data_IF_611814134868
#
_entry.id   IF_611814134868
#
_cell.length_a   1.000
_cell.length_b   1.000
_cell.length_c   1.000
_cell.angle_alpha   90.00
_cell.angle_beta   90.00
_cell.angle_gamma   90.00
#
_symmetry.space_group_name_H-M   'P 1'
#
loop_
_entity.id
_entity.type
_entity.pdbx_description
1 polymer ?
#
# COMPACT_ATOMS: atom_id res chain seq x y z
N UNK A 1 -22.22 -27.42 -8.06
CA UNK A 1 -23.27 -26.43 -8.72
C UNK A 1 -22.57 -25.97 -9.98
N UNK A 2 -23.11 -25.69 -11.07
CA UNK A 2 -22.23 -24.94 -12.22
C UNK A 2 -21.80 -23.41 -11.74
N UNK A 3 -20.56 -23.64 -12.33
CA UNK A 3 -18.91 -22.65 -11.82
C UNK A 3 -19.94 -21.59 -13.32
N UNK A 4 -20.68 -20.59 -12.65
CA UNK A 4 -20.95 -19.19 -12.90
C UNK A 4 -19.95 -18.01 -12.93
N UNK A 5 -18.81 -18.87 -14.70
CA UNK A 5 -17.86 -17.97 -14.98
C UNK A 5 -18.60 -16.49 -15.59
N UNK A 6 -18.99 -15.58 -14.85
CA UNK A 6 -19.01 -14.43 -15.49
C UNK A 6 -18.05 -13.85 -16.54
N UNK A 7 -18.13 -13.86 -17.60
CA UNK A 7 -17.01 -13.07 -18.64
C UNK A 7 -16.51 -11.66 -18.39
N UNK A 8 -15.48 -12.30 -17.78
CA UNK A 8 -14.47 -11.05 -17.76
C UNK A 8 -14.66 -10.05 -18.57
N UNK A 9 -15.15 -8.90 -17.63
CA UNK A 9 -15.21 -7.45 -18.67
C UNK A 9 -14.28 -6.62 -19.43
N UNK A 10 -14.52 -6.51 -20.80
CA UNK A 10 -13.51 -5.82 -21.33
C UNK A 10 -12.65 -4.67 -20.55
N UNK A 11 -11.42 -4.61 -20.36
CA UNK A 11 -10.41 -4.46 -19.65
C UNK A 11 -10.93 -2.62 -20.08
N UNK A 12 -11.17 -2.53 -21.37
CA UNK A 12 -10.99 -1.07 -21.75
C UNK A 12 -12.54 -0.20 -21.30
N UNK A 13 -13.33 -1.29 -21.56
CA UNK A 13 -14.87 -0.86 -20.82
C UNK A 13 -15.06 -0.22 -19.30
N UNK A 14 -14.47 -1.13 -18.58
CA UNK A 14 -13.72 -0.79 -17.05
C UNK A 14 -13.65 0.18 -17.03
N UNK A 15 -12.16 0.52 -17.54
CA UNK A 15 -11.48 1.78 -17.00
C UNK A 15 -12.16 2.94 -17.43
N UNK A 16 -12.82 2.61 -18.87
CA UNK A 16 -13.84 4.17 -19.43
C UNK A 16 -15.03 4.20 -18.68
N UNK A 17 -15.30 3.22 -17.59
CA UNK A 17 -16.59 3.41 -17.30
C UNK A 17 -16.38 4.18 -15.30
N UNK A 18 -14.96 3.42 -15.15
CA UNK A 18 -14.48 4.19 -13.56
C UNK A 18 -14.36 5.92 -14.08
N UNK A 19 -13.72 5.84 -15.03
CA UNK A 19 -13.40 7.34 -15.77
C UNK A 19 -14.58 8.34 -15.92
N UNK A 20 -15.33 7.62 -16.57
CA UNK A 20 -16.72 8.48 -16.56
C UNK A 20 -17.52 8.54 -15.81
N UNK A 21 -17.69 7.61 -14.71
CA UNK A 21 -18.54 7.75 -13.45
C UNK A 21 -17.90 8.90 -12.46
N UNK A 22 -16.49 8.83 -12.52
CA UNK A 22 -15.47 9.59 -11.57
C UNK A 22 -15.92 11.29 -12.08
N UNK A 23 -16.58 11.87 -13.46
CA UNK A 23 -16.82 12.97 -13.97
C UNK A 23 -18.07 13.27 -13.50
N UNK A 24 -18.85 12.50 -12.55
CA UNK A 24 -20.29 13.07 -12.23
C UNK A 24 -20.53 13.74 -10.60
N UNK A 25 -20.59 14.54 -10.61
CA UNK A 25 -20.51 14.91 -9.09
C UNK A 25 -21.27 14.50 -8.28
N UNK A 26 -20.75 14.03 -7.01
CA UNK A 26 -21.67 13.42 -6.08
C UNK A 26 -21.21 11.93 -6.16
N UNK A 27 -20.35 11.33 -7.04
CA UNK A 27 -19.71 10.06 -7.75
C UNK A 27 -18.29 9.87 -7.03
N UNK A 28 -18.26 9.27 -5.99
CA UNK A 28 -17.08 9.64 -5.68
C UNK A 28 -16.71 8.18 -5.45
N UNK A 29 -15.19 7.84 -5.25
CA UNK A 29 -14.59 6.15 -4.34
C UNK A 29 -14.71 5.32 -4.26
N UNK A 30 -15.70 5.61 -2.94
CA UNK A 30 -17.12 4.98 -2.08
C UNK A 30 -17.98 3.85 -3.39
N UNK A 31 -18.70 5.02 -4.25
CA UNK A 31 -19.80 4.65 -5.41
C UNK A 31 -19.01 3.81 -6.25
N UNK A 32 -18.26 3.98 -7.05
CA UNK A 32 -17.61 3.18 -7.68
C UNK A 32 -16.93 2.07 -7.53
N UNK A 33 -16.38 1.95 -6.16
CA UNK A 33 -15.76 0.90 -5.68
C UNK A 33 -17.48 -0.40 -5.38
N UNK A 34 -18.14 0.32 -4.99
CA UNK A 34 -19.70 -0.52 -4.69
C UNK A 34 -20.11 -0.69 -5.84
N UNK A 35 -19.72 -0.26 -7.05
CA UNK A 35 -20.88 -0.73 -8.25
C UNK A 35 -19.75 -1.98 -9.04
N UNK A 36 -18.19 -1.43 -8.99
CA UNK A 36 -17.44 -2.64 -9.19
C UNK A 36 -17.88 -4.22 -8.59
N UNK A 37 -17.75 -3.64 -7.22
CA UNK A 37 -18.05 -4.51 -6.11
C UNK A 37 -19.17 -5.63 -6.58
N UNK A 38 -20.44 -4.94 -7.23
CA UNK A 38 -21.57 -5.45 -7.23
C UNK A 38 -21.78 -6.07 -9.27
N UNK A 39 -20.30 -6.03 -9.70
CA UNK A 39 -20.43 -5.99 -11.38
C UNK A 39 -21.54 -5.65 -12.23
N UNK A 40 -21.40 -3.99 -11.49
CA UNK A 40 -22.59 -3.59 -12.03
C UNK A 40 -21.91 -2.10 -12.83
N UNK A 41 -20.49 -2.24 -13.32
CA UNK A 41 -19.67 -1.33 -13.34
C UNK A 41 -19.71 -1.15 -14.99
N UNK A 42 -19.82 -1.61 -15.85
CA UNK A 42 -20.48 -1.51 -17.35
C UNK A 42 -21.55 -1.58 -17.53
N UNK A 43 -22.43 -2.54 -16.78
CA UNK A 43 -23.64 -2.85 -17.01
C UNK A 43 -25.00 -1.65 -16.83
N UNK A 44 -24.26 -0.69 -15.91
CA UNK A 44 -25.14 0.37 -15.57
C UNK A 44 -25.21 1.29 -16.99
N UNK A 45 -24.61 1.20 -17.61
CA UNK A 45 -24.49 2.26 -18.97
C UNK A 45 -26.18 1.30 -19.60
N UNK A 46 -26.19 0.29 -19.75
CA UNK A 46 -27.33 -0.54 -20.54
C UNK A 46 -28.70 -0.88 -19.70
N UNK A 47 -28.27 -0.12 -18.25
CA UNK A 47 -29.77 -0.76 -17.76
C UNK A 47 -30.73 0.88 -17.66
N UNK A 48 -32.21 0.63 -17.51
CA UNK A 48 -33.26 1.68 -17.45
C UNK A 48 -33.10 2.09 -16.16
N UNK A 49 -33.50 3.37 -15.82
CA UNK A 49 -33.38 4.27 -14.66
C UNK A 49 -33.53 3.35 -13.46
N UNK A 50 -34.77 2.47 -13.40
CA UNK A 50 -35.80 1.90 -12.45
C UNK A 50 -34.67 1.06 -12.15
N UNK A 51 -33.96 0.35 -12.96
CA UNK A 51 -32.97 -0.84 -12.65
C UNK A 51 -31.62 -0.70 -11.60
N UNK A 52 -31.35 0.82 -12.26
CA UNK A 52 -30.53 1.57 -11.68
C UNK A 52 -30.91 1.80 -9.86
N UNK A 53 -32.02 2.60 -9.97
CA UNK A 53 -32.34 3.04 -8.41
C UNK A 53 -32.44 1.65 -7.77
N UNK A 54 -33.40 0.62 -8.30
CA UNK A 54 -33.34 -0.73 -7.40
C UNK A 54 -31.80 -1.60 -7.03
N UNK A 55 -31.18 -1.43 -7.95
CA UNK A 55 -29.61 -2.28 -7.58
C UNK A 55 -28.46 -1.32 -7.17
N UNK A 56 -28.58 0.23 -7.22
CA UNK A 56 -27.32 0.41 -7.23
C UNK A 56 -27.83 2.00 -5.99
N UNK A 57 -29.02 2.67 -5.24
CA UNK A 57 -29.91 3.45 -4.97
C UNK A 57 -29.23 3.89 -3.72
N UNK A 58 -28.85 2.78 -3.12
CA UNK A 58 -28.15 2.88 -1.69
C UNK A 58 -26.66 3.16 -1.58
N UNK A 59 -26.42 3.08 -2.99
CA UNK A 59 -24.52 3.09 -2.82
C UNK A 59 -24.80 4.83 -3.09
N UNK A 60 -26.02 5.81 -3.90
CA UNK A 60 -26.14 6.92 -4.72
C UNK A 60 -26.92 7.65 -3.62
N UNK A 61 -28.18 7.55 -3.68
CA UNK A 61 -29.07 7.97 -3.10
C UNK A 61 -28.68 9.56 -1.80
N UNK A 62 -27.74 9.15 -1.46
CA UNK A 62 -27.01 9.95 -0.34
C UNK A 62 -26.52 11.43 -1.00
N UNK A 63 -25.37 11.17 -2.07
CA UNK A 63 -24.21 12.01 -2.89
C UNK A 63 -24.63 12.54 -4.02
N UNK A 64 -25.50 11.42 -4.74
CA UNK A 64 -25.84 11.80 -6.19
C UNK A 64 -27.14 11.07 -6.52
N UNK A 65 -28.40 11.89 -5.57
CA UNK A 65 -30.00 11.13 -5.68
C UNK A 65 -30.15 11.19 -7.17
N UNK A 66 -29.80 11.88 -8.13
CA UNK A 66 -30.31 12.10 -9.71
C UNK A 66 -29.28 11.11 -10.36
N UNK A 67 -28.72 10.17 -9.72
CA UNK A 67 -27.65 9.34 -10.39
C UNK A 67 -28.06 8.51 -11.36
N UNK A 68 -29.06 7.70 -11.30
CA UNK A 68 -29.63 6.63 -12.14
C UNK A 68 -30.40 7.91 -13.85
N UNK A 69 -30.97 8.90 -13.18
CA UNK A 69 -31.48 9.85 -14.30
C UNK A 69 -30.43 10.30 -15.38
N UNK A 70 -29.05 10.89 -14.32
CA UNK A 70 -28.07 11.36 -14.74
C UNK A 70 -27.54 10.39 -15.68
N UNK A 71 -26.96 8.89 -15.77
CA UNK A 71 -26.32 8.07 -16.40
C UNK A 71 -27.52 8.01 -17.66
N UNK A 72 -28.71 7.77 -17.64
CA UNK A 72 -29.63 7.56 -18.89
C UNK A 72 -29.86 8.54 -19.55
N UNK A 73 -29.82 9.90 -19.00
CA UNK A 73 -29.92 11.58 -19.68
C UNK A 73 -28.83 11.46 -20.69
N UNK A 74 -27.52 11.40 -19.93
CA UNK A 74 -26.04 11.87 -20.57
C UNK A 74 -25.50 10.87 -20.85
N UNK A 75 -25.33 9.53 -20.96
CA UNK A 75 -24.71 8.54 -21.06
C UNK A 75 -23.52 8.37 -22.52
N UNK A 76 -23.84 9.58 -23.89
CA UNK A 76 -23.03 9.34 -24.75
C UNK A 76 -21.57 10.69 -24.26
N UNK A 77 -22.16 11.87 -23.62
CA UNK A 77 -21.32 12.77 -22.63
C UNK A 77 -20.78 12.60 -21.54
N UNK A 78 -21.23 11.41 -20.90
CA UNK A 78 -20.04 11.05 -19.89
C UNK A 78 -18.97 9.95 -20.58
N UNK A 79 -19.41 8.91 -21.38
CA UNK A 79 -18.75 8.41 -22.08
C UNK A 79 -17.47 8.86 -22.62
N UNK A 80 -17.68 10.16 -23.04
CA UNK A 80 -16.88 11.16 -23.79
C UNK A 80 -15.78 11.77 -22.91
N UNK A 81 -16.25 12.32 -21.57
CA UNK A 81 -16.00 12.67 -20.71
C UNK A 81 -14.56 11.53 -20.12
N UNK A 82 -14.93 10.44 -19.77
CA UNK A 82 -14.40 9.39 -19.30
C UNK A 82 -13.41 8.77 -20.36
N UNK A 83 -13.97 9.07 -21.97
CA UNK A 83 -12.26 8.94 -22.69
C UNK A 83 -11.21 10.33 -22.81
N UNK A 84 -11.97 11.36 -22.61
CA UNK A 84 -10.97 12.96 -22.04
C UNK A 84 -9.86 12.61 -20.82
N UNK A 85 -10.77 11.94 -19.92
CA UNK A 85 -10.02 11.76 -18.96
C UNK A 85 -9.04 10.66 -18.75
N UNK A 86 -9.26 9.55 -19.72
CA UNK A 86 -7.92 8.71 -19.87
C UNK A 86 -6.91 8.66 -20.55
N UNK A 87 -7.59 10.08 -21.56
CA UNK A 87 -6.70 10.46 -22.37
C UNK A 87 -5.71 11.70 -21.45
N UNK A 88 -6.14 12.26 -20.25
CA UNK A 88 -5.45 12.99 -19.59
C UNK A 88 -4.50 12.46 -18.66
N UNK A 89 -4.98 11.57 -18.34
CA UNK A 89 -4.12 10.58 -17.44
C UNK A 89 -2.98 9.96 -18.13
N UNK A 90 -2.90 9.68 -19.49
CA UNK A 90 -2.04 9.39 -20.44
C UNK A 90 -0.99 10.20 -20.52
N UNK A 91 -1.43 11.58 -20.47
CA UNK A 91 -1.07 12.94 -21.25
C UNK A 91 0.31 12.82 -20.15
N UNK A 92 -0.74 12.75 -18.81
CA UNK A 92 0.54 12.69 -17.54
C UNK A 92 1.56 11.62 -16.92
N UNK A 93 1.50 10.72 -18.15
CA UNK A 93 1.97 9.70 -17.66
C UNK A 93 1.75 8.88 -16.47
N UNK A 94 0.45 8.83 -16.26
CA UNK A 94 -0.34 7.71 -15.01
C UNK A 94 -1.15 6.82 -15.71
N UNK A 95 -0.39 5.76 -15.20
CA UNK A 95 -0.76 3.86 -15.69
C UNK A 95 -1.68 4.08 -14.64
N UNK A 96 -3.25 3.06 -15.27
CA UNK A 96 -4.59 2.98 -14.77
C UNK A 96 -4.09 1.31 -14.40
N UNK A 97 -4.24 0.75 -13.70
CA UNK A 97 -3.97 -0.72 -13.14
C UNK A 97 -5.21 -1.16 -12.64
N UNK A 98 -5.65 -2.29 -12.88
CA UNK A 98 -6.95 -2.74 -12.87
C UNK A 98 -6.75 -4.05 -11.88
N UNK A 99 -7.37 -4.26 -10.51
CA UNK A 99 -6.84 -5.65 -9.71
C UNK A 99 -7.09 -6.63 -11.04
N UNK A 100 -7.90 -7.05 -11.74
CA UNK A 100 -7.91 -8.19 -12.27
C UNK A 100 -6.83 -8.09 -13.37
N UNK A 101 -5.88 -6.97 -13.99
CA UNK A 101 -4.96 -7.44 -14.58
C UNK A 101 -3.70 -7.78 -14.15
N UNK A 102 -2.76 -8.54 -14.83
CA UNK A 102 -1.74 -9.23 -14.77
C UNK A 102 0.15 -8.04 -14.38
N UNK A 103 -0.94 -6.71 -14.72
CA UNK A 103 0.24 -5.53 -14.20
C UNK A 103 -0.06 -5.25 -12.36
N UNK A 104 -1.14 -5.82 -11.83
CA UNK A 104 -1.65 -5.30 -10.64
C UNK A 104 -0.66 -6.18 -9.72
N UNK A 105 -0.21 -5.65 -8.71
CA UNK A 105 0.70 -5.80 -7.62
C UNK A 105 0.18 -7.10 -6.61
N UNK A 106 0.55 -8.48 -7.36
CA UNK A 106 -0.17 -9.43 -6.28
C UNK A 106 0.00 -9.47 -4.23
N UNK A 107 0.82 -8.65 -4.40
CA UNK A 107 0.55 -8.66 -3.27
C UNK A 107 -0.55 -7.81 -2.38
N UNK A 108 -0.75 -7.21 -2.92
CA UNK A 108 -1.58 -6.32 -2.36
C UNK A 108 -3.13 -7.22 -2.18
N UNK A 109 -3.19 -8.19 -2.68
CA UNK A 109 -4.23 -9.37 -2.77
C UNK A 109 -4.33 -10.21 -1.08
N UNK A 110 -3.12 -9.97 -0.25
CA UNK A 110 -3.23 -10.31 1.00
C UNK A 110 -4.67 -9.41 1.74
N UNK A 111 -4.74 -8.15 1.07
CA UNK A 111 -5.57 -6.99 2.21
C UNK A 111 -7.13 -7.72 2.21
N UNK A 112 -7.39 -7.67 2.93
CA UNK A 112 -9.51 -8.01 3.44
C UNK A 112 -10.21 -7.63 2.07
N UNK A 113 -9.57 -5.84 1.49
CA UNK A 113 -10.33 -5.23 1.10
C UNK A 113 -8.99 -4.76 -0.13
N UNK A 114 -8.36 -5.27 -1.25
CA UNK A 114 -7.50 -5.13 -1.96
C UNK A 114 -7.77 -3.77 -2.64
N UNK A 115 -7.48 -2.67 -3.11
CA UNK A 115 -8.00 -2.00 -4.26
C UNK A 115 -8.10 -2.45 -5.59
N UNK A 116 -9.22 -1.81 -5.86
CA UNK A 116 -10.14 -2.35 -6.97
C UNK A 116 -8.92 -1.46 -8.51
N UNK A 117 -8.59 -1.08 -8.41
CA UNK A 117 -7.22 -0.02 -9.32
C UNK A 117 -6.19 0.54 -8.38
N UNK A 118 -5.45 0.98 -9.21
CA UNK A 118 -3.96 1.47 -8.94
C UNK A 118 -3.71 2.87 -9.70
N UNK A 119 -3.42 3.73 -9.57
CA UNK A 119 -2.65 4.79 -10.72
C UNK A 119 -1.74 4.97 -10.42
N UNK A 120 -0.59 4.75 -11.08
CA UNK A 120 0.75 4.05 -11.00
C UNK A 120 1.65 5.55 -11.84
N UNK A 121 2.48 6.56 -11.49
CA UNK A 121 3.23 7.13 -11.76
C UNK A 121 4.61 7.03 -12.06
N UNK A 122 5.13 6.96 -13.18
CA UNK A 122 6.73 6.48 -13.21
C UNK A 122 6.65 4.90 -13.29
N UNK A 123 7.75 4.83 -12.45
CA UNK A 123 8.28 2.88 -13.29
C UNK A 123 7.48 1.91 -12.74
N UNK A 124 6.16 1.31 -13.37
CA UNK A 124 5.14 0.36 -12.97
C UNK A 124 6.05 -1.11 -12.53
N UNK A 125 7.22 -1.68 -13.29
CA UNK A 125 7.75 -2.33 -12.28
C UNK A 125 8.66 -2.15 -11.14
N UNK A 126 8.94 -1.18 -10.70
CA UNK A 126 8.94 -0.90 -9.00
C UNK A 126 8.66 -1.79 -8.50
N UNK A 127 7.03 -1.22 -8.40
CA UNK A 127 6.16 -1.80 -7.46
C UNK A 127 6.02 -3.47 -7.45
N UNK A 128 6.54 -4.01 -8.35
CA UNK A 128 6.69 -5.66 -8.42
C UNK A 128 8.35 -5.94 -8.06
N UNK A 129 9.15 -4.89 -7.71
CA UNK A 129 10.51 -5.40 -7.02
C UNK A 129 10.19 -6.26 -6.33
N UNK A 130 10.72 -7.58 -6.09
CA UNK A 130 11.43 -8.65 -5.26
C UNK A 130 11.53 -7.95 -4.06
N UNK A 131 12.42 -7.23 -3.69
CA UNK A 131 12.87 -6.35 -2.69
C UNK A 131 12.18 -5.23 -2.18
N UNK A 132 11.07 -4.98 -1.46
CA UNK A 132 10.25 -3.62 -1.73
C UNK A 132 10.37 -3.92 0.08
N UNK A 133 11.36 -2.38 0.76
CA UNK A 133 11.59 -2.54 2.14
C UNK A 133 10.82 -0.83 2.62
N UNK A 134 9.57 -1.29 2.96
CA UNK A 134 8.74 0.33 4.05
C UNK A 134 9.21 0.40 5.03
N UNK A 135 10.12 1.95 5.14
CA UNK A 135 10.63 2.59 5.96
C UNK A 135 9.77 4.03 6.30
N UNK A 136 9.13 3.55 7.87
CA UNK A 136 8.33 4.71 8.08
C UNK A 136 8.55 5.49 9.64
N UNK A 137 7.85 5.81 9.79
CA UNK A 137 7.99 6.76 10.82
C UNK A 137 6.87 8.43 10.99
N UNK A 138 7.57 9.07 12.46
CA UNK A 138 6.90 10.21 12.82
C UNK A 138 7.16 11.09 12.18
N UNK A 139 5.96 12.23 12.05
CA UNK A 139 6.22 13.28 11.06
C UNK A 139 6.81 14.72 11.57
N UNK A 140 6.92 14.16 13.19
CA UNK A 140 7.55 15.30 13.89
C UNK A 140 8.62 14.45 14.76
N UNK A 141 9.45 13.85 13.47
CA UNK A 141 11.22 12.83 13.86
C UNK A 141 11.88 14.37 14.53
N UNK A 142 13.08 13.43 15.29
CA UNK A 142 13.84 13.64 15.92
C UNK A 142 14.96 14.04 15.12
N UNK A 143 16.02 14.64 15.11
CA UNK A 143 17.35 14.68 13.92
C UNK A 143 18.41 13.51 14.44
N UNK A 144 17.86 12.64 14.81
CA UNK A 144 18.70 11.11 15.18
C UNK A 144 17.74 10.26 13.73
N UNK A 145 16.10 10.71 14.02
CA UNK A 145 15.72 9.82 13.68
C UNK A 145 15.71 10.15 11.89
N UNK A 146 15.64 11.61 11.83
CA UNK A 146 16.04 11.90 9.79
C UNK A 146 17.18 10.87 9.85
N UNK A 147 18.05 11.08 10.84
CA UNK A 147 19.50 11.01 9.35
C UNK A 147 19.67 9.32 9.76
N UNK A 148 18.90 8.65 10.58
CA UNK A 148 18.79 6.89 10.84
C UNK A 148 17.83 6.59 9.29
N UNK A 149 16.81 7.42 9.16
CA UNK A 149 15.40 6.67 8.01
C UNK A 149 16.31 6.87 6.69
N UNK A 150 17.50 8.15 6.99
CA UNK A 150 18.40 8.76 5.19
C UNK A 150 19.06 7.28 5.54
N UNK A 151 20.56 7.19 6.38
CA UNK A 151 21.10 6.09 6.43
C UNK A 151 20.78 5.03 5.89
N UNK A 152 19.58 4.46 6.70
CA UNK A 152 19.25 3.46 6.37
C UNK A 152 18.41 2.59 4.74
N UNK A 153 17.65 4.07 4.20
CA UNK A 153 17.19 4.04 2.72
C UNK A 153 18.87 3.96 1.96
N UNK A 154 19.65 4.48 2.15
CA UNK A 154 21.03 4.60 1.46
C UNK A 154 21.56 2.61 1.48
N UNK A 155 21.49 2.14 2.49
CA UNK A 155 21.53 0.88 3.18
C UNK A 155 21.10 0.11 2.21
N UNK A 156 19.98 0.19 1.79
CA UNK A 156 18.77 -0.54 1.29
C UNK A 156 19.06 -0.53 0.03
N UNK A 157 19.22 0.72 -0.48
CA UNK A 157 19.36 0.94 -2.18
C UNK A 157 20.99 0.63 -2.78
N UNK A 158 21.81 0.40 -1.68
CA UNK A 158 23.27 0.02 -2.45
C UNK A 158 22.89 -1.40 -2.12
N UNK A 159 21.73 -1.94 -2.02
CA UNK A 159 21.46 -3.67 -1.85
C UNK A 159 20.31 -3.93 -2.53
N UNK A 160 20.70 -3.25 -4.08
CA UNK A 160 19.32 -3.42 -4.99
C UNK A 160 18.13 -3.79 -4.45
N UNK A 161 17.76 -2.81 -2.85
CA UNK A 161 16.22 -2.92 -2.36
C UNK A 161 15.61 -2.16 -3.16
N UNK A 162 14.27 -1.28 -3.06
CA UNK A 162 13.22 -0.30 -3.59
C UNK A 162 13.04 -0.06 -2.00
N UNK A 163 13.24 1.23 -2.02
CA UNK A 163 12.81 1.71 -0.77
C UNK A 163 11.56 2.28 -0.79
N UNK A 164 10.08 2.17 0.02
CA UNK A 164 8.63 1.89 -0.30
C UNK A 164 8.56 3.66 1.76
N UNK A 165 7.65 4.30 0.97
CA UNK A 165 7.56 4.98 1.99
C UNK A 165 5.81 5.91 1.43
N UNK A 166 5.41 6.55 2.62
CA UNK A 166 4.20 7.50 2.51
C UNK A 166 4.42 8.96 1.62
N UNK A 167 5.08 9.76 1.61
CA UNK A 167 5.69 10.76 1.60
C UNK A 167 5.03 11.86 2.53
N UNK A 168 5.06 11.40 3.89
CA UNK A 168 4.80 12.26 4.76
C UNK A 168 6.18 12.73 5.36
N UNK A 169 5.58 14.46 5.66
CA UNK A 169 6.96 15.07 6.59
C UNK A 169 7.55 13.95 7.34
N UNK A 170 8.74 14.45 7.45
CA UNK A 170 9.19 13.57 8.57
C UNK A 170 9.96 12.28 7.93
N UNK A 171 9.69 11.07 8.70
CA UNK A 171 10.88 10.19 8.39
C UNK A 171 10.55 9.70 7.01
N UNK A 172 9.00 9.52 6.28
CA UNK A 172 8.87 9.28 5.13
C UNK A 172 10.05 10.04 3.88
N UNK A 173 9.63 11.24 4.30
CA UNK A 173 10.65 11.93 3.28
C UNK A 173 11.94 12.17 3.01
N UNK A 174 12.87 11.57 4.47
CA UNK A 174 14.35 11.19 4.65
C UNK A 174 14.74 10.04 3.76
N UNK A 175 13.21 9.06 3.89
CA UNK A 175 13.54 7.48 3.23
C UNK A 175 13.85 7.64 1.98
N UNK A 176 13.41 8.67 1.37
CA UNK A 176 13.08 8.81 -0.22
C UNK A 176 14.32 9.26 -0.57
N UNK A 177 14.05 10.61 0.12
CA UNK A 177 15.90 11.29 0.16
C UNK A 177 17.22 10.39 -0.17
N UNK A 178 17.21 9.64 1.12
CA UNK A 178 18.22 8.74 1.42
C UNK A 178 18.17 7.71 -0.14
N UNK A 179 17.29 7.26 -0.73
CA UNK A 179 17.43 6.08 -1.60
C UNK A 179 17.35 6.79 -2.84
N UNK A 180 17.11 8.46 -3.06
CA UNK A 180 17.60 9.24 -3.96
C UNK A 180 18.66 10.35 -4.30
N UNK A 181 19.73 10.09 -2.85
CA UNK A 181 20.62 10.61 -3.13
C UNK A 181 22.12 9.72 -3.67
N UNK A 182 21.44 8.39 -3.05
CA UNK A 182 22.21 6.94 -3.93
C UNK A 182 21.64 6.54 -5.05
N UNK A 183 21.11 7.18 -5.65
CA UNK A 183 20.69 6.76 -6.97
C UNK A 183 20.02 5.76 -6.95
N UNK A 184 18.91 5.05 -6.39
CA UNK A 184 18.09 4.08 -5.74
C UNK A 184 16.64 3.97 -6.21
N UNK A 185 15.91 3.30 -6.39
CA UNK A 185 14.63 3.24 -6.54
C UNK A 185 13.86 3.70 -5.27
N UNK A 186 13.23 4.00 -5.29
CA UNK A 186 11.89 4.44 -4.22
C UNK A 186 10.50 4.67 -4.81
N UNK A 187 9.64 3.99 -3.77
CA UNK A 187 8.10 3.97 -4.20
C UNK A 187 7.44 4.78 -3.13
N UNK A 188 6.69 6.44 -3.68
CA UNK A 188 5.81 6.77 -2.60
C UNK A 188 3.97 6.30 -2.87
N UNK A 189 3.61 6.42 -1.64
CA UNK A 189 2.24 5.68 -1.49
C UNK A 189 1.26 6.70 -1.02
N UNK A 190 0.53 7.76 -1.53
CA UNK A 190 -0.06 8.81 -1.52
C UNK A 190 -1.69 8.75 -0.78
N UNK A 191 -2.38 8.77 -0.09
CA UNK A 191 -3.46 9.19 0.40
C UNK A 191 -4.64 9.99 -0.40
N UNK A 192 -4.27 10.33 -1.42
CA UNK A 192 -4.81 11.31 -2.07
C UNK A 192 -4.54 11.41 -3.33
N UNK A 193 -5.56 11.54 -4.38
CA UNK A 193 -5.35 11.73 -6.08
C UNK A 193 -4.10 12.61 -6.12
N UNK A 194 -3.48 12.12 -7.24
CA UNK A 194 -2.20 13.08 -8.00
C UNK A 194 -2.15 15.06 -8.06
N UNK A 195 -3.56 15.47 -7.92
CA UNK A 195 -3.80 16.77 -7.95
C UNK A 195 -4.18 17.38 -7.01
N UNK A 196 -4.17 16.58 -6.14
CA UNK A 196 -4.72 16.91 -4.85
C UNK A 196 -3.65 18.10 -4.50
N UNK A 197 -4.14 19.64 -3.54
CA UNK A 197 -3.64 20.58 -2.85
C UNK A 197 -3.27 19.79 -1.49
N UNK A 198 -2.19 19.04 -1.22
CA UNK A 198 -1.86 18.66 -0.17
C UNK A 198 -0.20 18.65 -0.42
N UNK A 199 -0.15 19.34 1.25
CA UNK A 199 1.52 18.77 1.40
C UNK A 199 2.48 19.30 -0.26
N UNK A 200 2.22 20.42 -0.47
CA UNK A 200 3.35 21.25 -1.83
C UNK A 200 4.66 20.91 -1.39
N UNK A 201 5.14 20.93 -0.28
CA UNK A 201 6.98 20.21 -0.16
C UNK A 201 6.79 18.79 -0.58
N UNK A 202 5.67 18.13 -0.44
CA UNK A 202 5.96 16.35 -0.96
C UNK A 202 6.14 16.23 -2.29
N UNK A 203 5.06 17.02 -2.66
CA UNK A 203 5.10 17.17 -4.41
C UNK A 203 6.72 17.83 -4.93
N UNK A 204 7.41 18.14 -4.32
CA UNK A 204 8.80 18.29 -5.23
C UNK A 204 9.60 16.91 -5.29
N UNK A 205 9.15 15.83 -4.36
CA UNK A 205 10.26 14.64 -4.38
C UNK A 205 9.52 13.60 -5.74
N UNK A 206 8.52 13.78 -6.21
CA UNK A 206 8.02 13.11 -7.23
C UNK A 206 8.65 12.83 -8.62
N UNK A 207 9.50 13.93 -9.22
CA UNK A 207 9.83 14.12 -10.83
C UNK A 207 11.51 13.38 -10.11
N UNK A 208 11.92 13.64 -8.92
CA UNK A 208 13.37 13.04 -8.35
C UNK A 208 13.11 11.53 -8.43
N UNK A 209 12.12 11.25 -7.80
CA UNK A 209 11.67 9.42 -7.97
C UNK A 209 11.22 8.95 -8.81
N UNK A 210 10.67 9.92 -9.97
CA UNK A 210 10.57 9.42 -11.60
C UNK A 210 11.66 9.27 -12.07
N UNK A 211 12.66 10.20 -11.86
CA UNK A 211 13.88 10.23 -12.57
C UNK A 211 15.01 8.94 -12.26
N UNK A 212 14.46 8.74 -11.09
CA UNK A 212 15.39 7.64 -10.30
C UNK A 212 14.78 6.15 -10.82
N UNK A 213 14.10 6.04 -11.66
CA UNK A 213 13.13 4.74 -12.24
C UNK A 213 12.13 4.40 -11.20
N UNK A 214 11.78 5.21 -9.80
CA UNK A 214 10.32 4.81 -9.10
C UNK A 214 8.93 5.17 -9.65
N UNK A 215 7.88 4.66 -8.77
CA UNK A 215 7.12 5.15 -8.97
C UNK A 215 6.64 5.79 -7.69
N UNK A 216 5.24 6.37 -8.12
CA UNK A 216 4.03 7.00 -6.99
C UNK A 216 2.92 6.41 -7.24
N UNK A 217 2.16 5.85 -6.38
CA UNK A 217 1.15 5.18 -6.58
C UNK A 217 -0.42 5.58 -5.99
N UNK A 218 -1.13 5.59 -5.87
CA UNK A 218 -2.32 5.84 -5.40
C UNK A 218 -3.70 4.86 -5.70
N UNK A 219 -4.67 4.66 -5.12
CA UNK A 219 -5.91 4.30 -4.74
C UNK A 219 -7.03 5.37 -5.81
N UNK A 220 -6.68 6.52 -5.48
CA UNK A 220 -7.60 7.56 -5.07
C UNK A 220 -7.73 8.35 -7.10
N UNK A 221 -8.78 9.14 -7.45
CA UNK A 221 -8.84 9.42 -8.16
C UNK A 221 -7.92 10.86 -8.40
N UNK A 222 -8.12 11.70 -9.79
CA UNK A 222 -6.88 12.71 -9.39
C UNK A 222 -7.10 13.97 -8.30
N UNK A 223 -8.27 13.96 -8.57
CA UNK A 223 -8.83 15.55 -7.80
C UNK A 223 -8.89 14.97 -6.33
N UNK A 224 -8.95 13.06 -5.69
CA UNK A 224 -9.29 13.22 -4.29
C UNK A 224 -9.01 13.68 -3.54
N UNK A 225 -9.27 14.89 -2.56
CA UNK A 225 -8.59 15.23 -1.41
C UNK A 225 -8.34 14.10 0.05
N UNK A 226 -7.32 14.34 0.49
CA UNK A 226 -6.79 13.53 1.85
C UNK A 226 -8.44 13.46 2.82
N UNK A 227 -8.13 12.76 3.59
CA UNK A 227 -8.84 12.58 5.11
C UNK A 227 -8.04 11.65 5.88
N UNK A 228 -8.06 11.78 7.09
CA UNK A 228 -8.11 10.57 8.35
C UNK A 228 -8.14 8.64 7.92
N UNK A 229 -9.16 8.82 7.22
CA UNK A 229 -9.94 7.50 5.84
C UNK A 229 -8.82 7.26 5.23
N UNK A 230 -8.65 8.22 4.14
CA UNK A 230 -7.16 7.86 2.53
C UNK A 230 -6.29 7.69 3.40
N UNK A 231 -5.46 8.34 4.71
CA UNK A 231 -4.70 7.93 4.63
C UNK A 231 -4.43 6.62 5.72
N UNK A 232 -5.18 6.24 6.32
CA UNK A 232 -4.89 4.72 6.90
C UNK A 232 -5.19 3.61 6.07
N UNK A 233 -6.30 3.77 4.95
CA UNK A 233 -6.14 3.25 3.83
C UNK A 233 -4.96 3.23 2.94
N UNK A 234 -4.16 4.26 2.54
CA UNK A 234 -3.05 4.21 1.81
C UNK A 234 -1.51 3.58 3.16
N UNK A 235 -1.97 3.48 4.19
CA UNK A 235 -1.22 2.55 5.40
C UNK A 235 -1.42 1.07 5.34
N UNK A 236 -2.66 0.60 5.01
CA UNK A 236 -2.48 -0.61 4.19
C UNK A 236 -1.71 -1.03 2.81
N UNK A 237 -1.96 -0.70 1.94
CA UNK A 237 -1.18 -0.19 0.60
C UNK A 237 -0.02 -0.27 1.28
N UNK A 238 0.47 0.61 1.73
CA UNK A 238 2.01 0.91 1.79
C UNK A 238 2.44 -1.08 2.69
N UNK A 239 1.44 -1.49 3.52
CA UNK A 239 2.34 -2.64 4.94
C UNK A 239 2.20 -3.63 3.61
N UNK A 240 1.46 -3.80 2.31
CA UNK A 240 0.66 -4.69 1.96
C UNK A 240 2.35 -4.66 0.38
N UNK A 241 2.64 -3.68 -0.29
CA UNK A 241 3.48 -3.58 -1.35
C UNK A 241 4.47 -3.86 -0.73
N UNK A 242 4.88 -3.90 0.79
CA UNK A 242 6.46 -4.14 0.89
C UNK A 242 6.37 -5.55 1.83
N UNK A 243 7.63 -6.15 1.36
CA UNK A 243 8.32 -7.60 1.94
C UNK A 243 8.67 -7.45 3.65
N UNK A 244 8.94 -6.07 3.71
CA UNK A 244 8.78 -5.91 5.37
C UNK A 244 9.09 -4.43 5.76
N UNK A 245 8.74 -3.83 6.95
CA UNK A 245 8.72 -2.75 7.47
C UNK A 245 9.68 -2.44 8.74
N UNK A 246 10.57 -1.25 8.83
CA UNK A 246 11.12 -0.85 9.42
C UNK A 246 11.09 0.57 10.01
N UNK A 247 10.09 0.61 10.94
CA UNK A 247 9.80 1.56 11.80
C UNK A 247 10.94 2.47 12.49
N UNK A 248 10.94 3.46 12.39
CA UNK A 248 12.36 4.36 12.89
C UNK A 248 12.48 4.84 13.72
N UNK A 249 10.89 5.27 13.86
CA UNK A 249 10.42 6.33 15.13
C UNK A 249 8.87 6.61 15.13
N UNK A 250 8.10 5.63 16.44
CA UNK A 250 6.72 5.47 16.48
C UNK A 250 6.46 5.80 18.11
N UNK A 251 7.07 6.70 18.82
CA UNK A 251 6.77 6.92 20.31
C UNK A 251 5.59 6.86 21.07
N UNK A 252 4.74 6.70 19.50
CA UNK A 252 2.79 6.59 20.42
C UNK A 252 2.61 5.61 19.23
N UNK A 253 1.90 4.36 19.82
CA UNK A 253 1.59 3.16 18.62
C UNK A 253 -0.23 3.68 18.40
N UNK A 254 -1.08 4.86 19.13
CA UNK A 254 -1.59 5.12 18.68
C UNK A 254 -1.62 6.20 17.61
N UNK A 255 -0.74 6.44 17.13
CA UNK A 255 -0.15 7.58 15.94
C UNK A 255 -0.74 6.13 14.48
N UNK A 256 -0.44 7.19 13.17
CA UNK A 256 -0.45 6.28 11.80
C UNK A 256 0.93 5.52 11.54
N UNK A 257 1.97 5.69 12.36
CA UNK A 257 3.11 4.68 12.06
C UNK A 257 2.33 3.62 12.92
N UNK A 258 2.25 3.94 14.33
CA UNK A 258 1.39 2.40 15.08
C UNK A 258 0.46 1.43 14.54
N UNK A 259 -0.29 2.62 13.47
CA UNK A 259 -1.41 1.79 12.59
C UNK A 259 -1.13 1.11 11.44
N UNK A 260 -0.03 1.87 10.86
CA UNK A 260 0.74 0.82 9.83
C UNK A 260 1.03 -0.32 10.66
N UNK A 261 1.87 -0.43 11.73
CA UNK A 261 2.40 -1.47 11.88
C UNK A 261 1.93 -2.63 12.55
N UNK A 262 0.37 -2.16 12.94
CA UNK A 262 -0.44 -3.18 13.27
C UNK A 262 -0.78 -3.45 12.13
N UNK A 263 -1.24 -2.74 11.06
CA UNK A 263 -1.63 -3.65 9.58
C UNK A 263 -0.67 -4.48 8.89
N UNK A 264 0.54 -3.99 9.07
CA UNK A 264 1.64 -5.16 8.67
C UNK A 264 1.71 -6.11 9.35
N UNK A 265 1.63 -6.40 10.54
CA UNK A 265 1.01 -7.34 11.47
C UNK A 265 0.31 -8.38 11.12
N UNK A 266 -1.11 -7.35 10.93
CA UNK A 266 -2.20 -8.32 10.50
C UNK A 266 -2.51 -9.36 9.53
N UNK A 267 -1.49 -8.64 8.38
CA UNK A 267 -1.63 -9.27 7.10
C UNK A 267 -0.51 -10.30 6.56
N UNK A 268 0.18 -10.12 7.59
CA UNK A 268 1.73 -11.03 7.74
C UNK A 268 2.69 -10.10 6.96
N UNK A 269 2.95 -8.93 7.04
CA UNK A 269 4.24 -8.37 6.46
C UNK A 269 5.05 -8.21 7.77
N UNK A 270 6.32 -8.55 7.89
CA UNK A 270 7.07 -8.43 9.11
C UNK A 270 7.74 -6.87 8.84
N UNK A 271 7.84 -6.97 10.46
CA UNK A 271 7.88 -5.29 11.07
C UNK A 271 9.48 -5.55 11.77
N UNK A 272 9.90 -5.35 11.52
CA UNK A 272 11.51 -5.08 12.19
C UNK A 272 11.81 -3.73 12.67
N UNK A 273 12.79 -3.81 14.10
CA UNK A 273 13.46 -2.74 14.70
C UNK A 273 14.65 -2.52 14.61
N UNK A 274 15.59 -1.61 13.97
CA UNK A 274 16.84 -0.99 13.58
C UNK A 274 16.99 -0.56 14.75
N UNK A 275 17.98 -0.37 15.60
CA UNK A 275 18.63 0.40 16.38
C UNK A 275 20.43 0.96 16.52
N UNK A 276 20.60 1.54 16.34
CA UNK A 276 22.44 2.71 17.02
C UNK A 276 22.37 2.64 18.43
N UNK A 277 22.92 1.69 19.37
CA UNK A 277 22.72 2.07 20.69
C UNK A 277 23.26 2.80 21.05
N UNK A 278 24.51 4.11 20.81
CA UNK A 278 24.73 5.70 21.08
C UNK A 278 23.98 6.33 20.81
N UNK A 279 22.73 5.90 20.23
CA UNK A 279 21.48 7.17 19.41
C UNK A 279 20.21 6.61 20.14
N UNK A 280 20.43 6.08 21.30
CA UNK A 280 19.10 5.46 22.25
C UNK A 280 18.73 6.49 22.84
N UNK A 281 18.20 7.45 22.54
CA UNK A 281 17.62 8.43 23.13
C UNK A 281 16.14 8.72 22.87
N UNK A 282 14.87 9.60 24.04
CA UNK A 282 13.86 9.97 24.11
C UNK A 282 13.38 9.03 22.70
N UNK A 283 12.34 9.31 21.71
CA UNK A 283 11.38 8.36 20.80
C UNK A 283 11.74 7.36 20.13
N UNK A 284 13.59 7.54 19.63
CA UNK A 284 13.81 6.02 19.61
C UNK A 284 13.80 5.11 21.13
N UNK A 285 14.06 5.38 21.99
CA UNK A 285 14.22 4.47 23.37
C UNK A 285 12.25 4.07 23.16
N UNK A 286 11.44 4.95 23.25
CA UNK A 286 10.25 4.73 23.49
C UNK A 286 9.92 3.43 22.12
N UNK A 287 10.20 4.06 21.09
CA UNK A 287 9.84 3.03 20.18
C UNK A 287 10.19 2.03 20.05
N UNK A 288 11.39 1.54 20.46
CA UNK A 288 11.89 0.37 20.77
C UNK A 288 11.20 -0.48 22.03
N UNK A 289 11.06 0.22 23.17
CA UNK A 289 10.04 -0.09 23.93
C UNK A 289 8.80 -0.61 23.80
N UNK A 290 8.67 0.50 22.46
CA UNK A 290 7.04 -0.24 22.17
C UNK A 290 7.05 -1.02 21.41
N UNK A 291 8.10 -1.95 20.11
CA UNK A 291 8.29 -2.62 19.74
C UNK A 291 8.48 -3.70 20.11
N UNK A 292 9.35 -3.65 20.80
CA UNK A 292 9.46 -5.29 22.25
C UNK A 292 7.99 -5.13 22.67
N UNK A 293 6.93 -4.24 23.11
CA UNK A 293 5.74 -4.73 23.64
C UNK A 293 4.63 -5.49 22.87
N UNK A 294 4.86 -5.50 21.55
CA UNK A 294 4.52 -6.00 20.01
C UNK A 294 5.32 -7.11 20.35
N UNK A 295 6.14 -7.73 20.63
CA UNK A 295 6.98 -9.00 19.96
C UNK A 295 7.68 -8.57 18.73
N UNK A 296 7.94 -7.35 18.53
CA UNK A 296 8.47 -7.39 17.18
C UNK A 296 10.15 -7.18 17.17
N UNK A 297 11.06 -8.15 16.80
CA UNK A 297 12.67 -8.02 16.73
C UNK A 297 12.84 -7.01 16.37
N UNK A 298 14.06 -7.10 17.53
CA UNK A 298 14.71 -5.93 17.58
C UNK A 298 16.30 -5.77 17.49
N UNK A 299 17.01 -5.10 16.26
CA UNK A 299 18.29 -5.43 16.24
C UNK A 299 19.48 -4.10 16.69
N UNK A 300 20.26 -4.98 17.32
CA UNK A 300 21.36 -3.37 17.92
C UNK A 300 22.59 -3.04 17.00
N UNK A 301 22.53 -2.27 16.20
CA UNK A 301 23.91 -2.38 15.81
C UNK A 301 24.84 -1.15 16.40
N UNK A 302 26.33 -1.72 16.30
CA UNK A 302 26.78 -2.31 15.06
C UNK A 302 26.93 -3.73 15.44
N UNK A 303 26.70 -3.90 16.39
CA UNK A 303 26.47 -5.65 17.12
C UNK A 303 26.37 -6.97 16.37
N UNK A 304 24.95 -6.22 15.87
CA UNK A 304 24.02 -6.97 14.79
C UNK A 304 23.84 -6.95 13.32
N UNK A 305 24.57 -6.37 12.60
CA UNK A 305 25.11 -5.98 11.90
C UNK A 305 24.97 -7.34 10.63
N UNK A 306 25.67 -8.30 10.87
CA UNK A 306 25.07 -9.47 9.91
C UNK A 306 23.83 -9.90 9.91
N UNK A 307 23.78 -10.63 11.40
CA UNK A 307 22.28 -11.04 11.31
C UNK A 307 20.87 -9.80 10.58
N UNK A 308 21.16 -8.71 11.21
CA UNK A 308 20.24 -7.59 10.49
C UNK A 308 20.16 -8.15 8.25
N UNK A 309 21.46 -7.87 8.44
CA UNK A 309 21.49 -8.27 6.90
C UNK A 309 20.95 -9.58 6.36
N UNK A 310 21.27 -10.19 6.91
CA UNK A 310 20.91 -11.78 6.97
C UNK A 310 19.18 -12.37 6.91
N UNK A 311 19.15 -11.56 7.75
CA UNK A 311 17.59 -11.70 8.16
C UNK A 311 16.86 -10.54 7.12
N UNK A 312 17.42 -9.40 6.39
CA UNK A 312 16.56 -8.60 5.36
C UNK A 312 16.41 -9.85 4.10
N UNK A 313 17.89 -9.54 3.56
CA UNK A 313 18.23 -10.33 2.74
C UNK A 313 16.97 -11.98 2.28
N UNK A 314 16.57 -12.54 3.34
CA UNK A 314 16.19 -13.73 3.68
C UNK A 314 14.13 -13.33 3.69
N UNK A 315 14.35 -12.42 4.08
CA UNK A 315 12.74 -12.11 4.13
C UNK A 315 12.20 -11.59 2.38
N UNK A 316 13.60 -10.92 2.04
CA UNK A 316 13.05 -10.22 0.53
C UNK A 316 13.60 -10.53 -0.46
N UNK A 317 13.92 -12.26 -0.38
CA UNK A 317 14.06 -13.13 -1.60
C UNK A 317 13.37 -14.06 -1.55
N UNK A 318 12.81 -14.13 -0.30
CA UNK A 318 11.74 -15.36 0.28
C UNK A 318 10.44 -15.59 -0.62
N UNK A 319 10.22 -14.00 -1.40
CA UNK A 319 8.53 -13.90 -1.87
C UNK A 319 8.58 -13.86 -3.28
N UNK A 320 8.23 -14.99 -4.42
CA UNK A 320 7.50 -14.77 -5.75
C UNK A 320 5.99 -14.69 -4.84
N UNK A 321 5.69 -13.53 -5.81
CA UNK A 321 4.21 -13.38 -5.46
C UNK A 321 3.90 -13.84 -6.46
N UNK A 322 4.52 -13.79 -7.72
CA UNK A 322 3.76 -14.25 -9.69
C UNK A 322 3.39 -15.42 -9.68
N UNK A 323 3.50 -16.91 -8.66
CA UNK A 323 3.22 -18.43 -9.02
C UNK A 323 2.30 -18.47 -7.83
N UNK A 324 1.62 -17.40 -7.34
CA UNK A 324 0.16 -17.68 -5.96
C UNK A 324 -0.64 -17.37 -6.58
N UNK A 325 -1.84 -18.42 -6.90
CA UNK A 325 -3.47 -18.16 -7.73
C UNK A 325 -4.20 -17.95 -6.14
N UNK A 326 -5.31 -16.44 -6.57
CA UNK A 326 -6.26 -15.93 -5.59
C UNK A 326 -6.97 -17.03 -4.14
N UNK A 327 -7.00 -18.09 -4.64
CA UNK A 327 -7.76 -18.88 -3.64
C UNK A 327 -6.69 -19.56 -2.65
N UNK A 328 -5.23 -19.94 -3.02
CA UNK A 328 -4.21 -20.28 -2.48
C UNK A 328 -3.60 -19.39 -1.60
N UNK A 329 -3.69 -18.07 -1.97
CA UNK A 329 -3.06 -17.07 -1.59
C UNK A 329 -2.85 -17.11 0.13
N UNK A 330 -3.89 -16.85 0.79
CA UNK A 330 -4.21 -16.44 2.03
C UNK A 330 -3.75 -17.64 2.80
N UNK A 331 -3.75 -18.87 2.47
CA UNK A 331 -3.07 -20.21 3.01
C UNK A 331 -2.04 -20.38 2.88
N UNK A 332 -1.27 -20.34 1.63
CA UNK A 332 -0.13 -20.12 1.34
C UNK A 332 0.93 -19.43 2.03
N UNK A 333 0.47 -18.02 1.79
CA UNK A 333 0.90 -16.91 2.99
C UNK A 333 1.09 -16.88 4.30
N UNK A 334 0.18 -17.59 4.85
CA UNK A 334 0.50 -17.88 5.90
C UNK A 334 1.21 -19.35 6.48
N UNK A 335 1.64 -20.61 5.82
CA UNK A 335 2.60 -21.41 5.74
C UNK A 335 3.78 -21.22 5.70
N UNK A 336 3.97 -20.19 4.50
CA UNK A 336 5.05 -19.87 4.25
C UNK A 336 5.98 -18.94 5.04
N UNK A 337 4.85 -17.90 5.82
CA UNK A 337 5.54 -16.93 6.84
C UNK A 337 5.59 -17.76 8.30
N UNK A 338 4.46 -18.58 8.34
CA UNK A 338 4.95 -18.97 9.91
C UNK A 338 5.76 -20.33 9.91
N UNK A 339 6.38 -20.93 8.96
CA UNK A 339 7.58 -21.72 9.10
C UNK A 339 8.66 -21.15 8.53
N UNK A 340 8.94 -20.01 7.56
CA UNK A 340 9.98 -19.69 6.92
C UNK A 340 10.34 -18.28 7.92
N UNK A 341 10.12 -17.58 8.73
CA UNK A 341 10.43 -16.53 8.85
C UNK A 341 11.08 -17.27 10.77
N UNK A 342 9.75 -18.10 10.92
CA UNK A 342 10.07 -18.52 12.69
C UNK A 342 11.29 -18.91 12.63
N UNK A 343 11.95 -20.07 11.59
CA UNK A 343 12.95 -20.63 11.08
C UNK A 343 14.12 -19.72 10.90
N UNK A 344 14.13 -18.61 10.49
CA UNK A 344 14.98 -17.16 9.98
C UNK A 344 15.39 -16.55 11.38
N UNK A 345 14.13 -16.25 12.22
CA UNK A 345 14.94 -15.38 13.25
C UNK A 345 15.12 -16.82 13.99
N UNK A 346 15.43 -17.86 14.12
CA UNK A 346 16.28 -19.03 15.29
C UNK A 346 17.58 -18.49 14.81
N UNK A 347 17.77 -18.48 13.26
CA UNK A 347 19.03 -18.60 12.41
C UNK A 347 19.91 -17.44 12.34
N UNK A 348 18.99 -15.77 12.94
CA UNK A 348 19.32 -14.91 13.81
C UNK A 348 20.10 -14.70 14.21
N UNK A 349 20.36 -15.95 15.32
CA UNK A 349 20.70 -15.83 16.98
C UNK A 349 19.53 -15.10 17.69
N UNK A 350 18.07 -14.66 17.93
CA UNK A 350 17.17 -14.58 18.72
C UNK A 350 17.37 -15.53 19.86
N UNK A 351 16.62 -14.84 20.84
CA UNK A 351 16.40 -15.88 21.79
C UNK A 351 15.42 -16.29 21.31
N UNK A 352 15.31 -17.95 21.81
CA UNK A 352 14.12 -18.91 21.38
C UNK A 352 12.48 -18.26 22.10
N UNK A 353 12.61 -17.84 23.35
CA UNK A 353 11.35 -17.17 23.87
C UNK A 353 10.87 -15.80 22.93
N UNK A 354 11.58 -15.04 22.78
CA UNK A 354 10.73 -13.58 21.98
C UNK A 354 10.64 -14.15 20.70
N UNK A 355 11.00 -15.77 20.08
CA UNK A 355 10.75 -15.81 18.78
C UNK A 355 9.23 -16.83 18.80
N UNK A 356 9.23 -17.51 19.87
CA UNK A 356 8.12 -17.90 20.11
C UNK A 356 7.11 -17.10 20.40
N UNK A 357 7.11 -15.91 21.29
CA UNK A 357 6.27 -15.19 21.50
C UNK A 357 5.28 -14.32 20.05
N UNK A 358 6.34 -13.92 19.62
CA UNK A 358 6.29 -13.05 18.10
C UNK A 358 5.57 -14.67 17.14
N UNK A 359 5.85 -15.41 16.85
CA UNK A 359 5.53 -16.46 16.06
C UNK A 359 3.81 -16.89 16.77
N UNK A 360 3.62 -16.69 18.14
CA UNK A 360 2.23 -17.11 19.18
C UNK A 360 1.25 -15.94 18.44
N UNK A 361 2.06 -15.05 18.83
CA UNK A 361 1.15 -13.52 18.45
C UNK A 361 0.70 -12.97 17.21
N UNK A 362 1.43 -13.26 16.42
CA UNK A 362 1.13 -13.98 14.42
C UNK A 362 -0.05 -15.01 14.34
N UNK A 363 0.19 -15.44 14.87
CA UNK A 363 -1.03 -16.87 14.37
C UNK A 363 -2.16 -16.38 15.43
N UNK A 364 -1.94 -16.01 16.53
CA UNK A 364 -3.27 -15.70 17.20
C UNK A 364 -3.75 -14.38 16.11
N UNK A 365 -3.19 -13.36 15.79
CA UNK A 365 -3.77 -12.75 15.09
C UNK A 365 -4.91 -12.82 13.76
N UNK A 366 -3.97 -13.68 12.89
CA UNK A 366 -4.07 -14.40 11.76
C UNK A 366 -5.60 -14.66 11.63
N UNK A 367 -5.62 -15.89 13.04
CA UNK A 367 -7.15 -16.56 13.64
C UNK A 367 -7.63 -15.56 13.70
N UNK A 368 -7.73 -14.56 14.41
CA UNK A 368 -8.90 -13.34 14.63
C UNK A 368 -9.15 -12.40 13.69
N UNK A 369 -8.92 -12.22 12.44
CA UNK A 369 -9.00 -11.98 11.21
C UNK A 369 -9.92 -12.91 10.49
N UNK A 370 -10.19 -14.07 10.72
CA UNK A 370 -10.94 -15.29 10.30
C UNK A 370 -12.31 -15.77 10.06
N UNK A 371 -12.56 -14.49 11.53
CA UNK A 371 -14.20 -14.95 12.38
C UNK A 371 -14.58 -13.72 11.59
N UNK A 372 -14.30 -12.44 11.42
CA UNK A 372 -14.78 -11.35 11.00
C UNK A 372 -14.64 -11.36 9.40
#
# INVERSE_FOLDING_TARGET
MPNNEYPVPDKKKVLLSIAALSCIKGVGFKTITGLYDRHMLTDVWDLSQQEIEKNAGDLTQKHCPQFAKIITETKSQLLDLGMHELENLHEKGIIFVLKDSAEYPSSLLRLSNPPRWLFVKGNLPAVHAKGIVGIIGSRDASHEGHRIARALAREMVTRNLVVLSGLAKGIDIEAHQGAIEYFGQTIGVLGHGFQATYGAANNQLWPEIIERDGAVVTEYFLNDTPSRETFLRRNEIQAALSNIIIPVECPDLSSGTGATIRRALSIGTPVVGVFWENLLQNDLLKTRENLNSLNIPVFLLPNQSNAFWDFIKSVTEAHDWSSVTPGDRQNRFRRIYEEDIVEKLKRASFDGESIEKWSSSLKDRLRKDQNK
#
